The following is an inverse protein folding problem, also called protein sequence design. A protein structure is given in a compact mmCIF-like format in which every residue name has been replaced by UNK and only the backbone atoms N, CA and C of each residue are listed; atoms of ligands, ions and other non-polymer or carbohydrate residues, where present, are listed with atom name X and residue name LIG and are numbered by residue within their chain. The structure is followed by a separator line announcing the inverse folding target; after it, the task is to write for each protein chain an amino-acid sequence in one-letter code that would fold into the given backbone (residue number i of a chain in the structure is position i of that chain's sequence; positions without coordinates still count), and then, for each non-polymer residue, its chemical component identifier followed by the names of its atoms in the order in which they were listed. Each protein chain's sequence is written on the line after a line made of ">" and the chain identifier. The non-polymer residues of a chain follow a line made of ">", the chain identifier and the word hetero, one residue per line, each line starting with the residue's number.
data_IF_426295234685
#
_entry.id   IF_426295234685
#
_cell.length_a   1.000
_cell.length_b   1.000
_cell.length_c   1.000
_cell.angle_alpha   90.00
_cell.angle_beta   90.00
_cell.angle_gamma   90.00
#
_symmetry.space_group_name_H-M   'P 1'
#
loop_
_entity.id
_entity.type
_entity.pdbx_description
1 polymer ?
#
# COMPACT_ATOMS: atom_id res chain seq x y z
N UNK A 1 15.71 10.19 -15.43
CA UNK A 1 14.35 10.02 -14.98
C UNK A 1 13.52 8.83 -15.05
N UNK A 2 13.51 7.79 -14.13
CA UNK A 2 12.96 6.92 -14.40
C UNK A 2 13.24 5.80 -13.43
N UNK A 3 13.35 6.23 -12.06
CA UNK A 3 14.15 5.36 -10.60
C UNK A 3 12.47 4.71 -9.93
N UNK A 4 11.38 5.23 -10.30
CA UNK A 4 10.12 4.73 -9.97
C UNK A 4 9.23 3.84 -10.66
N UNK A 5 9.74 3.29 -11.84
CA UNK A 5 8.75 2.72 -12.77
C UNK A 5 9.35 0.85 -12.69
N UNK A 6 10.21 0.83 -11.76
CA UNK A 6 10.19 -0.78 -11.26
C UNK A 6 10.01 -1.16 -9.57
N UNK A 7 9.87 -0.36 -8.97
CA UNK A 7 10.12 -0.49 -7.82
C UNK A 7 8.12 -1.24 -6.98
N UNK A 8 8.09 -2.33 -6.55
CA UNK A 8 6.80 -2.34 -6.13
C UNK A 8 6.28 -1.73 -4.69
N UNK A 9 5.39 -1.57 -4.94
CA UNK A 9 4.39 -1.03 -3.75
C UNK A 9 4.98 -1.39 -2.37
N UNK A 10 5.67 -2.67 -1.88
CA UNK A 10 6.31 -2.64 -1.16
C UNK A 10 7.54 -2.36 -0.56
N UNK A 11 8.63 -2.12 -1.82
CA UNK A 11 9.96 -1.39 -2.04
C UNK A 11 9.16 0.08 -1.34
N UNK A 12 8.46 0.39 -2.05
CA UNK A 12 8.04 2.29 -1.93
C UNK A 12 7.39 2.33 -0.38
N UNK A 13 6.93 1.43 0.08
CA UNK A 13 6.19 1.51 1.29
C UNK A 13 7.64 1.43 2.55
N UNK A 14 8.43 0.45 2.07
CA UNK A 14 9.46 0.42 2.77
C UNK A 14 10.99 1.65 3.23
N UNK A 15 10.88 2.28 1.89
CA UNK A 15 11.98 3.37 1.34
C UNK A 15 11.30 4.27 2.57
N UNK A 16 9.96 4.69 2.33
CA UNK A 16 9.49 5.65 3.10
C UNK A 16 9.20 5.39 4.24
N UNK A 17 9.57 4.59 4.94
CA UNK A 17 9.23 3.76 6.32
C UNK A 17 7.86 3.98 6.49
N UNK A 18 6.32 3.87 5.54
CA UNK A 18 5.24 3.66 5.68
C UNK A 18 4.97 2.44 6.02
N UNK A 19 5.36 1.57 5.80
CA UNK A 19 5.14 0.20 6.12
C UNK A 19 4.47 -0.21 7.34
N UNK A 20 4.79 -0.22 8.22
CA UNK A 20 3.87 -0.20 9.74
C UNK A 20 2.69 0.46 9.72
N UNK A 21 2.66 1.97 9.37
CA UNK A 21 1.33 3.04 8.97
C UNK A 21 0.41 1.73 8.28
N UNK A 22 1.00 1.40 7.24
CA UNK A 22 0.07 0.53 6.12
C UNK A 22 -0.28 -0.65 6.54
N UNK A 23 0.62 -1.30 7.47
CA UNK A 23 -0.13 -2.46 8.13
C UNK A 23 -0.99 -2.47 8.95
N UNK A 24 -0.73 -1.74 9.86
CA UNK A 24 -1.75 -0.74 10.86
C UNK A 24 -3.02 -0.72 10.40
N UNK A 25 -2.91 -0.22 9.25
CA UNK A 25 -4.55 0.69 8.31
C UNK A 25 -5.44 -0.45 7.60
N UNK A 26 -4.42 -1.77 7.37
CA UNK A 26 -4.87 -2.93 6.98
C UNK A 26 -5.99 -4.08 7.88
N UNK A 27 -4.91 -3.95 9.08
CA UNK A 27 -5.11 -4.65 9.96
C UNK A 27 -6.47 -3.77 10.96
N UNK A 28 -6.54 -2.36 10.78
CA UNK A 28 -7.56 -2.12 11.30
C UNK A 28 -8.96 -1.73 10.26
N UNK A 29 -8.85 -2.86 8.99
CA UNK A 29 -9.95 -2.96 7.94
C UNK A 29 -10.06 -0.96 7.24
N UNK A 30 -8.79 -0.44 7.42
CA UNK A 30 -9.46 0.98 7.04
C UNK A 30 -8.86 1.40 5.35
N UNK A 31 -9.59 0.82 4.61
CA UNK A 31 -9.25 0.79 3.26
C UNK A 31 -8.56 2.35 3.37
N UNK A 32 -10.08 3.64 3.67
CA UNK A 32 -9.23 5.20 3.46
C UNK A 32 -8.08 5.11 4.08
N UNK A 33 -7.70 4.67 5.21
CA UNK A 33 -5.88 4.97 5.61
C UNK A 33 -5.04 4.29 4.49
N UNK A 34 -5.12 3.13 4.20
CA UNK A 34 -4.84 2.62 3.56
C UNK A 34 -4.02 3.11 2.35
N UNK A 35 -5.36 3.39 1.63
CA UNK A 35 -5.49 4.19 0.34
C UNK A 35 -4.28 5.61 0.43
N UNK A 36 -4.64 6.32 1.79
CA UNK A 36 -3.83 7.66 1.75
C UNK A 36 -2.49 7.43 1.84
N UNK A 37 -1.88 6.32 2.53
CA UNK A 37 -0.32 6.16 3.01
C UNK A 37 0.03 5.89 1.50
N UNK A 38 -0.60 4.91 0.80
CA UNK A 38 -0.28 4.97 -0.83
C UNK A 38 -0.20 5.93 -1.61
N UNK A 39 -1.21 7.00 -1.59
CA UNK A 39 -1.05 8.07 -2.15
C UNK A 39 -0.05 9.02 -1.85
N UNK A 40 0.22 9.50 -0.66
CA UNK A 40 1.86 9.88 0.06
C UNK A 40 3.19 8.58 -0.48
N UNK A 41 3.32 7.34 -0.76
CA UNK A 41 3.93 6.54 -1.24
C UNK A 41 4.36 7.00 -3.24
N UNK A 42 3.67 8.28 -3.53
CA UNK A 42 3.48 8.51 -5.24
C UNK A 42 3.12 7.35 -5.51
N UNK A 43 1.87 6.39 -4.86
CA UNK A 43 1.27 5.92 -6.12
C UNK A 43 -0.35 6.58 -6.62
N UNK A 44 -0.81 6.29 -7.76
CA UNK A 44 -2.12 7.09 -8.19
C UNK A 44 -3.63 6.25 -7.19
N UNK A 45 -3.92 7.31 -6.91
CA UNK A 45 -5.09 6.37 -6.22
C UNK A 45 -6.18 5.35 -6.40
N UNK A 46 -6.20 5.45 -7.97
CA UNK A 46 -6.63 3.77 -8.52
C UNK A 46 -5.91 3.11 -8.42
N UNK A 47 -4.72 3.20 -8.14
CA UNK A 47 -4.00 1.57 -8.05
C UNK A 47 -3.85 1.63 -6.40
N UNK A 48 -3.78 2.96 -5.98
CA UNK A 48 -3.90 2.81 -4.14
C UNK A 48 -4.86 1.54 -4.08
N UNK A 49 -5.88 1.92 -4.23
CA UNK A 49 -7.52 1.37 -4.44
C UNK A 49 -7.18 -0.20 -4.70
N UNK A 50 -6.59 -0.36 -6.15
CA UNK A 50 -6.98 -1.72 -6.43
C UNK A 50 -5.58 -2.91 -5.57
N UNK A 51 -4.79 -1.85 -4.95
CA UNK A 51 -3.65 -2.93 -4.76
C UNK A 51 -4.76 -3.26 -2.68
N UNK A 52 -4.77 -2.01 -2.39
CA UNK A 52 -5.19 -2.37 -0.87
C UNK A 52 -7.01 -3.61 -1.03
N UNK A 53 -7.82 -3.36 -2.18
CA UNK A 53 -8.70 -4.27 -2.53
C UNK A 53 -8.59 -5.83 -2.48
N UNK A 54 -7.16 -5.80 -3.27
CA UNK A 54 -7.04 -6.94 -3.64
C UNK A 54 -6.09 -7.57 -1.99
N UNK A 55 -5.50 -7.27 -1.48
CA UNK A 55 -5.21 -6.98 0.29
C UNK A 55 -6.18 -8.00 0.51
N UNK A 56 -7.35 -6.59 0.84
CA UNK A 56 -8.52 -7.34 1.22
C UNK A 56 -9.07 -8.92 0.78
N UNK A 57 -9.20 -8.83 -0.36
CA UNK A 57 -9.62 -9.80 -1.11
C UNK A 57 -8.68 -11.26 -0.72
N UNK A 58 -7.42 -10.85 -0.49
CA UNK A 58 -6.73 -12.01 -0.34
C UNK A 58 -5.44 -11.83 1.05
N UNK A 59 -5.99 -11.75 1.93
CA UNK A 59 -5.15 -10.83 3.31
C UNK A 59 -4.06 -12.19 3.82
N UNK A 60 -4.75 -13.99 3.33
CA UNK A 60 -4.07 -14.65 3.62
C UNK A 60 -2.30 -15.00 2.52
N UNK A 61 -2.34 -14.23 1.59
CA UNK A 61 -1.40 -14.21 0.66
C UNK A 61 -0.24 -12.86 1.08
N UNK A 62 -1.01 -12.63 2.29
CA UNK A 62 0.11 -11.20 2.57
C UNK A 62 0.05 -10.99 4.06
N UNK A 63 -0.03 -12.53 4.60
CA UNK A 63 -0.05 -12.32 6.13
C UNK A 63 -0.79 -11.83 7.19
N UNK A 64 -2.13 -11.36 6.94
CA UNK A 64 -3.13 -10.57 7.76
C UNK A 64 -4.51 -11.75 7.81
#
# INVERSE_FOLDING_TARGET
>A
MNELKGMTVNERLFTLNKFEAFDEAIKSKSTHQAVNILIQCELAREEALKIVKTIFQTPDKYGY
#
